data_IF_008041678964
#
_entry.id   IF_008041678964
#
_cell.length_a   1.000
_cell.length_b   1.000
_cell.length_c   1.000
_cell.angle_alpha   90.00
_cell.angle_beta   90.00
_cell.angle_gamma   90.00
#
_symmetry.space_group_name_H-M   'P 1'
#
loop_
_entity.id
_entity.type
_entity.pdbx_description
1 polymer ?
#
# COMPACT_ATOMS: atom_id res chain seq x y z
N UNK A 1 14.44 -7.40 -6.91
CA UNK A 1 14.92 -7.49 -4.80
C UNK A 1 13.81 -7.63 -4.27
N UNK A 2 13.53 -9.41 -4.31
CA UNK A 2 13.87 -10.34 -3.12
C UNK A 2 13.16 -9.84 -1.71
N UNK A 3 11.77 -10.74 -1.77
CA UNK A 3 10.75 -10.67 -0.71
C UNK A 3 11.36 -11.37 0.85
N UNK A 4 12.87 -11.60 0.88
CA UNK A 4 13.31 -11.83 1.77
C UNK A 4 13.98 -10.40 2.96
N UNK A 5 13.88 -9.44 2.61
CA UNK A 5 14.19 -8.01 3.10
C UNK A 5 13.04 -7.64 3.92
N UNK A 6 11.52 -7.96 3.45
CA UNK A 6 9.94 -7.32 3.83
C UNK A 6 9.70 -8.83 4.62
N UNK A 7 10.40 -9.94 4.76
CA UNK A 7 10.13 -10.80 5.74
C UNK A 7 10.78 -10.41 6.94
N UNK A 8 11.88 -10.14 6.69
CA UNK A 8 12.82 -10.12 7.81
C UNK A 8 12.91 -8.79 8.97
N UNK A 9 11.92 -7.67 8.41
CA UNK A 9 11.32 -6.73 9.20
C UNK A 9 10.34 -7.12 9.94
N UNK A 10 9.42 -7.99 10.18
CA UNK A 10 8.52 -7.78 11.06
C UNK A 10 9.33 -8.79 12.19
N UNK A 11 9.91 -9.46 12.05
CA UNK A 11 10.56 -10.42 13.17
C UNK A 11 11.56 -9.79 14.03
N UNK A 12 12.02 -8.55 13.65
CA UNK A 12 13.17 -7.61 14.64
C UNK A 12 12.60 -6.42 14.49
N UNK A 13 11.24 -6.72 14.84
CA UNK A 13 10.76 -4.59 14.57
C UNK A 13 10.64 -4.47 16.27
N UNK A 14 11.88 -3.62 16.87
CA UNK A 14 11.19 -3.13 17.94
C UNK A 14 10.17 -2.76 18.40
N UNK A 15 9.72 -2.46 18.03
CA UNK A 15 8.56 -1.06 18.07
C UNK A 15 7.72 -2.18 18.43
N UNK A 16 6.93 -3.91 18.20
CA UNK A 16 6.51 -4.26 18.57
C UNK A 16 6.38 -4.98 20.39
N UNK A 17 7.84 -4.74 20.66
CA UNK A 17 8.05 -5.36 21.70
C UNK A 17 7.88 -4.26 22.49
N UNK A 18 7.86 -2.42 22.58
CA UNK A 18 8.22 -1.48 22.87
C UNK A 18 6.69 -0.93 23.39
N UNK A 19 5.77 -1.66 22.24
CA UNK A 19 4.28 -0.95 22.63
C UNK A 19 4.03 -1.58 24.07
N UNK A 20 3.21 -0.95 24.78
CA UNK A 20 2.52 -1.12 26.17
C UNK A 20 1.38 -1.97 26.12
N UNK A 21 0.35 -1.21 24.72
CA UNK A 21 -0.85 -1.68 24.60
C UNK A 21 -0.88 -3.03 23.32
N UNK A 22 0.03 -3.49 22.53
CA UNK A 22 0.09 -4.24 21.58
C UNK A 22 0.79 -5.56 22.33
N UNK A 23 0.81 -6.54 21.89
CA UNK A 23 1.15 -7.56 22.08
C UNK A 23 1.23 -8.47 20.79
N UNK A 24 2.10 -8.95 20.15
CA UNK A 24 2.15 -9.86 19.33
C UNK A 24 1.97 -11.26 20.10
N UNK A 25 0.84 -11.52 19.59
CA UNK A 25 0.56 -13.16 20.05
C UNK A 25 0.97 -14.10 19.00
N UNK A 26 0.57 -13.57 17.44
CA UNK A 26 0.66 -14.99 16.59
C UNK A 26 1.35 -13.96 15.03
N UNK A 27 2.86 -14.68 14.24
CA UNK A 27 2.77 -14.04 13.04
C UNK A 27 2.72 -15.07 12.06
N UNK A 28 1.28 -14.85 11.38
CA UNK A 28 0.91 -15.74 9.66
C UNK A 28 1.95 -15.30 8.94
N UNK A 29 2.52 -16.09 8.21
CA UNK A 29 3.23 -15.46 6.96
C UNK A 29 2.66 -15.96 5.54
N UNK A 30 2.07 -15.19 5.13
CA UNK A 30 1.53 -15.09 3.41
C UNK A 30 2.85 -15.39 2.77
N UNK A 31 2.95 -16.51 2.22
CA UNK A 31 4.11 -16.89 0.88
C UNK A 31 3.30 -16.72 -0.11
N UNK A 32 4.04 -15.80 -0.84
CA UNK A 32 4.11 -15.78 -2.68
C UNK A 32 3.76 -17.29 -3.18
N UNK A 33 2.24 -17.22 -4.17
CA UNK A 33 1.85 -18.78 -4.61
C UNK A 33 3.44 -19.03 -5.72
N UNK A 34 4.22 -19.95 -5.37
CA UNK A 34 4.96 -20.26 -6.19
C UNK A 34 5.43 -21.64 -6.00
N UNK A 35 5.27 -22.44 -4.83
CA UNK A 35 5.87 -23.81 -5.52
C UNK A 35 4.47 -24.74 -4.69
N UNK A 36 4.90 -25.89 -4.67
CA UNK A 36 3.67 -27.19 -4.29
C UNK A 36 3.33 -27.19 -2.04
N UNK A 37 4.52 -26.72 -1.55
CA UNK A 37 4.71 -26.65 -0.46
C UNK A 37 3.75 -25.24 0.13
N UNK A 38 3.97 -24.27 -0.23
CA UNK A 38 2.89 -22.92 -0.07
C UNK A 38 1.67 -23.21 -0.73
N UNK A 39 1.01 -24.11 -1.44
CA UNK A 39 -0.25 -24.71 -1.76
C UNK A 39 -0.98 -25.25 -0.38
N UNK A 40 0.23 -26.43 0.08
CA UNK A 40 0.29 -27.44 1.29
C UNK A 40 -0.58 -26.68 2.40
N UNK A 41 0.34 -25.56 2.56
CA UNK A 41 0.76 -24.94 4.07
C UNK A 41 -0.69 -23.65 3.84
N UNK A 42 -1.42 -23.79 3.11
CA UNK A 42 -2.38 -22.55 2.61
C UNK A 42 -3.85 -24.00 3.29
N UNK A 43 -3.45 -25.10 2.89
CA UNK A 43 -4.59 -26.27 3.55
C UNK A 43 -4.66 -26.33 4.88
N UNK A 44 -3.83 -25.56 5.94
CA UNK A 44 -3.18 -25.25 7.12
C UNK A 44 -4.39 -24.00 7.70
N UNK A 45 -4.18 -23.56 6.89
CA UNK A 45 -5.36 -21.92 6.68
C UNK A 45 -6.34 -22.16 6.29
N UNK A 46 -7.17 -22.98 6.28
CA UNK A 46 -8.64 -23.47 5.90
C UNK A 46 -9.38 -22.53 6.87
N UNK A 47 -10.72 -22.33 6.15
CA UNK A 47 -11.82 -21.61 6.97
C UNK A 47 -11.98 -21.89 8.56
N UNK A 48 -12.29 -23.21 9.37
CA UNK A 48 -12.15 -23.73 10.44
C UNK A 48 -10.81 -23.25 11.32
N UNK A 49 -9.44 -23.93 10.15
CA UNK A 49 -8.15 -23.09 11.36
C UNK A 49 -8.27 -21.54 11.80
N UNK A 50 -8.48 -20.81 10.67
CA UNK A 50 -8.70 -19.57 10.63
C UNK A 50 -9.86 -18.69 11.60
N UNK A 51 -10.95 -19.50 11.36
CA UNK A 51 -12.08 -19.11 13.09
C UNK A 51 -11.57 -19.93 14.42
N UNK A 52 -10.65 -20.73 14.52
CA UNK A 52 -10.35 -21.57 15.66
C UNK A 52 -9.40 -20.59 16.40
N UNK A 53 -8.06 -20.05 15.45
CA UNK A 53 -7.47 -18.64 15.38
C UNK A 53 -8.32 -17.59 16.33
N UNK A 54 -9.17 -16.89 15.63
CA UNK A 54 -9.68 -15.47 15.99
C UNK A 54 -10.55 -16.19 17.50
N UNK A 55 -11.33 -17.22 17.74
CA UNK A 55 -11.80 -17.69 18.99
C UNK A 55 -10.64 -17.99 19.70
N UNK A 56 -9.65 -18.64 19.65
CA UNK A 56 -9.22 -19.03 20.70
C UNK A 56 -8.47 -17.89 21.50
N UNK A 57 -8.47 -16.68 20.69
CA UNK A 57 -7.62 -15.67 20.64
C UNK A 57 -8.52 -14.33 21.17
N UNK A 58 -9.59 -14.79 21.01
CA UNK A 58 -11.18 -13.65 21.51
C UNK A 58 -11.20 -12.95 20.83
N UNK A 59 -10.60 -12.57 19.20
CA UNK A 59 -10.63 -11.78 18.39
C UNK A 59 -11.88 -10.95 18.46
N UNK A 60 -12.02 -9.54 19.16
CA UNK A 60 -13.21 -8.67 19.04
C UNK A 60 -13.32 -8.23 17.48
N UNK A 61 -12.80 -7.29 16.46
CA UNK A 61 -12.33 -6.77 15.56
C UNK A 61 -11.52 -7.74 14.62
N UNK A 62 -11.67 -7.36 13.45
CA UNK A 62 -10.56 -7.57 12.16
C UNK A 62 -10.40 -6.34 11.51
N UNK A 63 -9.35 -6.21 11.53
CA UNK A 63 -8.52 -5.40 10.88
C UNK A 63 -8.14 -5.37 9.91
N UNK A 64 -8.21 -5.41 8.22
CA UNK A 64 -7.36 -5.38 7.16
C UNK A 64 -7.18 -4.57 6.26
N UNK A 65 -6.01 -4.26 5.28
CA UNK A 65 -5.43 -3.54 4.35
C UNK A 65 -6.85 -3.45 3.24
N UNK A 66 -6.95 -2.40 2.53
CA UNK A 66 -7.86 -1.72 1.30
C UNK A 66 -7.96 -3.30 0.91
N UNK A 67 -9.35 -3.26 0.16
CA UNK A 67 -9.52 -4.49 -0.98
C UNK A 67 -10.72 -4.78 -0.77
N UNK A 68 -10.76 -6.05 -1.28
CA UNK A 68 -12.21 -6.66 -1.33
C UNK A 68 -12.85 -7.03 -0.36
N UNK A 69 -14.07 -7.07 0.00
CA UNK A 69 -14.63 -7.79 1.19
C UNK A 69 -14.50 -9.28 0.59
N UNK A 70 -14.92 -9.93 2.21
CA UNK A 70 -14.88 -11.20 1.81
C UNK A 70 -16.41 -11.43 1.00
N UNK A 71 -16.15 -12.27 -0.19
CA UNK A 71 -17.20 -12.33 -1.46
C UNK A 71 -18.03 -13.56 -0.73
N UNK A 72 -19.58 -13.21 -0.78
CA UNK A 72 -20.45 -14.25 -0.58
C UNK A 72 -20.05 -15.80 -1.45
N UNK A 73 -19.95 -16.77 -0.95
CA UNK A 73 -19.53 -18.03 -1.89
C UNK A 73 -21.10 -18.19 -3.23
N UNK A 74 -20.75 -17.60 -4.49
CA UNK A 74 -21.85 -18.26 -5.25
C UNK A 74 -20.90 -18.93 -6.05
N UNK A 75 -22.01 -19.80 -7.15
CA UNK A 75 -21.07 -20.80 -7.46
C UNK A 75 -20.99 -22.09 -7.56
N UNK A 76 -20.37 -23.08 -8.21
CA UNK A 76 -20.47 -25.04 -8.62
C UNK A 76 -19.47 -25.06 -6.99
N UNK A 77 -20.18 -25.86 -6.35
CA UNK A 77 -19.61 -26.87 -5.06
C UNK A 77 -17.98 -26.99 -5.26
N UNK A 78 -17.29 -27.24 -6.52
CA UNK A 78 -15.97 -27.75 -6.58
C UNK A 78 -15.43 -26.31 -6.38
N UNK A 79 -15.93 -25.04 -6.73
CA UNK A 79 -15.55 -23.67 -6.98
C UNK A 79 -15.55 -23.47 -5.57
N UNK A 80 -16.66 -23.48 -4.55
CA UNK A 80 -16.75 -23.35 -3.51
C UNK A 80 -15.62 -24.17 -2.00
N UNK A 81 -15.48 -24.87 -2.51
CA UNK A 81 -14.76 -25.89 -2.04
C UNK A 81 -13.56 -25.31 -1.77
N UNK A 82 -12.86 -25.40 -3.49
CA UNK A 82 -11.20 -25.16 -3.58
C UNK A 82 -11.27 -23.49 -2.75
N UNK A 83 -11.90 -22.69 -3.16
CA UNK A 83 -11.95 -21.70 -2.45
C UNK A 83 -11.52 -21.57 -0.94
N UNK A 84 -12.61 -22.44 -0.66
CA UNK A 84 -12.74 -22.87 1.19
C UNK A 84 -11.04 -23.34 1.57
N UNK A 85 -10.61 -23.63 0.65
CA UNK A 85 -9.42 -24.88 1.11
C UNK A 85 -7.98 -23.69 0.77
N UNK A 86 -8.17 -22.92 0.02
CA UNK A 86 -6.88 -22.53 -0.84
C UNK A 86 -7.16 -21.02 -1.21
N UNK A 87 -7.89 -20.23 -0.58
CA UNK A 87 -7.63 -18.80 -0.53
C UNK A 87 -6.21 -19.04 0.40
N UNK A 88 -6.20 -17.07 0.09
CA UNK A 88 -4.92 -16.51 0.89
C UNK A 88 -5.51 -16.59 2.64
N UNK A 89 -4.56 -16.19 3.48
CA UNK A 89 -4.67 -16.37 5.03
C UNK A 89 -5.48 -14.70 4.91
N UNK A 90 -5.34 -13.60 4.45
CA UNK A 90 -6.24 -13.06 5.04
C UNK A 90 -7.54 -12.95 4.19
N UNK A 91 -7.93 -13.42 3.67
CA UNK A 91 -9.25 -13.85 2.91
C UNK A 91 -9.70 -14.72 3.87
N UNK A 92 -9.13 -15.65 3.83
CA UNK A 92 -9.49 -16.99 5.04
C UNK A 92 -10.45 -16.17 6.54
N UNK A 93 -8.87 -15.81 7.06
CA UNK A 93 -9.85 -14.49 7.87
C UNK A 93 -10.80 -13.84 7.84
N UNK A 94 -10.39 -13.14 6.82
CA UNK A 94 -12.36 -11.85 6.71
C UNK A 94 -13.73 -13.01 6.49
N UNK A 95 -13.59 -14.18 5.82
CA UNK A 95 -14.50 -15.35 5.79
C UNK A 95 -15.10 -15.64 6.93
N UNK A 96 -13.99 -16.16 8.10
CA UNK A 96 -13.92 -16.47 9.33
C UNK A 96 -14.42 -15.73 10.25
N UNK A 97 -14.51 -14.24 10.08
CA UNK A 97 -14.80 -13.12 10.80
C UNK A 97 -16.23 -13.19 10.84
N UNK A 98 -16.42 -13.16 9.01
CA UNK A 98 -17.90 -13.01 8.68
C UNK A 98 -18.65 -14.34 9.55
N UNK A 99 -18.25 -15.55 9.72
CA UNK A 99 -19.38 -16.08 10.52
C UNK A 99 -18.99 -16.48 11.93
N UNK A 100 -18.46 -15.82 12.41
CA UNK A 100 -18.11 -15.36 13.87
C UNK A 100 -18.96 -14.23 13.93
N UNK A 101 -19.74 -13.29 13.12
CA UNK A 101 -20.27 -11.95 13.18
C UNK A 101 -19.47 -10.87 13.47
N UNK A 102 -18.26 -10.94 13.58
CA UNK A 102 -16.72 -10.03 13.98
C UNK A 102 -16.85 -8.75 13.02
N UNK A 103 -16.89 -7.72 13.73
CA UNK A 103 -16.82 -6.41 12.63
C UNK A 103 -15.90 -6.16 11.93
N UNK A 104 -16.12 -6.02 10.96
CA UNK A 104 -14.63 -6.32 9.49
C UNK A 104 -14.38 -4.69 9.18
N UNK A 105 -12.88 -4.13 9.17
CA UNK A 105 -12.62 -2.84 9.14
C UNK A 105 -11.70 -2.92 8.21
N UNK A 106 -11.60 -2.11 6.82
CA UNK A 106 -10.60 -1.73 6.50
C UNK A 106 -10.02 -0.57 6.79
N UNK A 107 -8.85 -0.91 6.59
CA UNK A 107 -7.84 0.34 6.61
C UNK A 107 -6.95 0.68 5.79
N UNK A 108 -6.78 2.13 5.37
CA UNK A 108 -5.66 2.61 3.90
C UNK A 108 -4.45 2.18 4.07
N UNK A 109 -4.37 1.45 2.68
CA UNK A 109 -2.71 0.67 2.38
C UNK A 109 -1.76 2.34 2.89
N UNK A 110 -2.08 3.40 2.87
CA UNK A 110 -1.22 4.65 2.97
C UNK A 110 -1.86 5.86 2.52
N UNK A 111 -1.60 6.75 2.33
CA UNK A 111 -2.17 8.17 2.44
C UNK A 111 -1.69 8.51 0.84
N UNK A 112 -2.75 8.69 0.46
CA UNK A 112 -2.89 9.51 -1.51
C UNK A 112 -2.21 10.92 -1.23
N UNK A 113 -1.39 11.51 -1.79
CA UNK A 113 -0.95 13.18 -1.87
C UNK A 113 -1.85 13.87 -2.93
N UNK A 114 -2.87 12.91 -3.68
CA UNK A 114 -3.37 13.41 -4.66
C UNK A 114 -4.40 14.48 -4.76
N UNK A 115 -4.44 15.33 -5.16
CA UNK A 115 -5.52 16.13 -4.95
C UNK A 115 -6.32 16.26 -6.44
N UNK A 116 -6.56 15.19 -7.05
CA UNK A 116 -7.35 14.67 -8.72
C UNK A 116 -7.38 13.35 -8.62
N UNK A 117 -8.56 12.84 -8.73
CA UNK A 117 -8.56 11.61 -9.10
C UNK A 117 -8.01 11.08 -10.77
N UNK A 118 -6.84 10.50 -10.29
CA UNK A 118 -5.86 10.04 -11.76
C UNK A 118 -6.76 8.77 -11.96
N UNK A 119 -7.39 9.18 -13.29
CA UNK A 119 -7.97 8.26 -14.51
C UNK A 119 -6.84 7.34 -15.44
N UNK A 120 -6.56 6.70 -15.12
CA UNK A 120 -5.54 5.88 -15.75
C UNK A 120 -6.38 5.52 -17.06
N UNK A 121 -5.69 4.84 -18.28
CA UNK A 121 -6.64 3.95 -19.13
C UNK A 121 -7.09 2.93 -18.57
N UNK A 122 -6.67 2.15 -18.09
CA UNK A 122 -7.50 1.30 -16.68
C UNK A 122 -8.74 1.48 -16.27
N UNK A 123 -8.22 2.61 -15.19
CA UNK A 123 -9.64 3.14 -14.63
C UNK A 123 -10.99 3.75 -15.38
N UNK A 124 -10.20 4.58 -16.39
CA UNK A 124 -11.73 4.96 -17.44
C UNK A 124 -12.10 3.77 -18.17
N UNK A 125 -11.41 2.60 -19.26
CA UNK A 125 -11.99 1.16 -18.92
C UNK A 125 -12.85 0.99 -18.19
N UNK A 126 -12.54 0.98 -17.45
CA UNK A 126 -13.19 -0.20 -15.65
C UNK A 126 -14.55 0.84 -15.56
N UNK A 127 -14.64 2.45 -15.69
CA UNK A 127 -15.97 3.25 -15.28
C UNK A 127 -16.43 3.65 -16.53
N UNK A 128 -15.87 3.20 -17.66
CA UNK A 128 -16.60 3.10 -18.81
C UNK A 128 -17.80 1.69 -18.99
N UNK A 129 -17.66 0.51 -18.43
CA UNK A 129 -17.87 -0.73 -18.39
C UNK A 129 -18.82 -0.81 -17.36
N UNK A 130 -18.79 0.40 -16.11
CA UNK A 130 -19.94 0.44 -15.24
C UNK A 130 -20.69 2.05 -14.91
N UNK A 131 -21.54 2.59 -16.19
CA UNK A 131 -21.93 3.55 -16.35
C UNK A 131 -21.45 5.11 -15.69
N UNK A 132 -19.81 5.25 -15.98
CA UNK A 132 -19.46 5.93 -15.31
C UNK A 132 -18.91 5.94 -14.11
N UNK A 133 -18.79 4.90 -13.79
CA UNK A 133 -18.51 4.77 -11.92
C UNK A 133 -17.52 4.03 -11.74
N UNK A 134 -16.67 3.43 -10.49
CA UNK A 134 -15.99 2.63 -9.87
C UNK A 134 -16.92 1.65 -9.52
N UNK A 135 -17.11 0.41 -9.46
CA UNK A 135 -17.55 -0.48 -9.45
C UNK A 135 -17.39 -1.38 -7.71
N UNK A 136 -17.37 -0.32 -7.17
CA UNK A 136 -17.04 -0.58 -5.29
C UNK A 136 -18.10 -0.49 -4.35
N UNK A 137 -19.46 -1.16 -5.14
CA UNK A 137 -20.33 -1.12 -4.21
C UNK A 137 -20.31 -2.52 -2.85
N UNK A 138 -19.33 -3.53 -3.28
CA UNK A 138 -19.17 -4.55 -2.37
C UNK A 138 -17.83 -3.76 -1.12
N UNK A 139 -17.60 -2.75 -1.23
CA UNK A 139 -16.86 -2.28 -0.11
C UNK A 139 -18.10 -1.61 0.80
N UNK A 140 -19.17 -1.90 0.96
CA UNK A 140 -20.17 -1.10 1.18
C UNK A 140 -20.42 -2.08 1.96
N UNK A 141 -20.13 -3.58 2.28
CA UNK A 141 -19.90 -4.90 3.33
C UNK A 141 -18.88 -5.16 3.88
N UNK A 142 -17.93 -3.83 4.35
CA UNK A 142 -17.14 -3.58 5.78
C UNK A 142 -18.08 -2.87 6.77
N UNK A 143 -17.86 -3.48 7.95
CA UNK A 143 -18.19 -2.51 9.18
C UNK A 143 -17.70 -0.68 9.38
N UNK A 144 -16.26 -0.97 8.76
CA UNK A 144 -16.02 0.25 8.08
C UNK A 144 -15.17 0.61 7.14
N UNK A 145 -15.02 1.14 6.17
CA UNK A 145 -14.36 1.32 5.37
C UNK A 145 -13.51 2.40 5.54
N UNK A 146 -11.94 2.74 6.15
CA UNK A 146 -11.25 3.68 6.64
C UNK A 146 -10.90 4.34 5.26
N UNK A 147 -10.91 5.81 5.24
CA UNK A 147 -10.38 7.03 4.36
C UNK A 147 -9.28 7.29 5.05
N UNK A 148 -8.18 7.85 4.46
CA UNK A 148 -7.03 8.88 5.59
C UNK A 148 -7.53 10.31 5.07
N UNK A 149 -8.48 10.80 4.30
CA UNK A 149 -8.44 12.33 4.40
C UNK A 149 -9.99 12.20 3.80
N UNK A 150 -10.84 13.30 4.13
CA UNK A 150 -12.37 13.71 3.83
C UNK A 150 -12.36 13.94 2.29
N UNK A 151 -11.34 14.38 1.85
CA UNK A 151 -11.16 14.78 0.08
C UNK A 151 -11.01 13.32 -0.19
N UNK A 152 -10.10 12.49 0.40
CA UNK A 152 -10.39 11.21 -0.71
C UNK A 152 -11.68 10.66 -0.16
N UNK A 153 -12.24 10.38 0.29
CA UNK A 153 -13.22 9.94 0.92
C UNK A 153 -14.69 10.27 -0.22
N UNK A 154 -14.32 11.74 0.16
CA UNK A 154 -15.30 12.68 -1.19
C UNK A 154 -15.59 11.96 -2.53
N UNK A 155 -14.11 12.34 -2.94
CA UNK A 155 -13.87 11.79 -4.50
C UNK A 155 -14.03 10.43 -4.76
N UNK A 156 -14.03 9.30 -4.03
CA UNK A 156 -14.10 7.99 -4.64
C UNK A 156 -15.31 7.84 -3.98
N UNK A 157 -16.60 8.51 -3.27
CA UNK A 157 -18.00 8.46 -3.34
C UNK A 157 -18.19 9.45 -4.11
N UNK A 158 -17.97 10.04 -4.71
CA UNK A 158 -18.44 10.56 -5.48
C UNK A 158 -18.24 10.27 -7.22
N UNK A 159 -17.38 9.31 -7.40
CA UNK A 159 -17.06 8.82 -8.83
C UNK A 159 -17.21 7.10 -8.66
N UNK A 160 -17.61 6.42 -7.23
CA UNK A 160 -17.50 5.07 -7.37
C UNK A 160 -19.03 4.44 -6.88
N UNK A 161 -19.77 3.27 -7.07
CA UNK A 161 -20.75 2.69 -6.39
C UNK A 161 -21.05 2.74 -5.64
N UNK A 162 -20.36 3.29 -4.32
CA UNK A 162 -20.44 3.40 -2.87
C UNK A 162 -21.56 3.64 -2.79
N UNK A 163 -22.33 3.36 -1.83
CA UNK A 163 -23.28 3.91 -0.68
C UNK A 163 -22.38 5.21 -0.07
N UNK A 164 -21.50 4.08 0.83
CA UNK A 164 -20.54 5.25 1.82
C UNK A 164 -21.06 5.36 3.15
N UNK A 165 -22.44 4.64 3.74
CA UNK A 165 -22.39 4.37 4.85
C UNK A 165 -21.75 4.16 5.84
N UNK A 166 -20.66 2.99 5.63
CA UNK A 166 -19.61 2.55 6.43
C UNK A 166 -18.39 3.60 5.95
N UNK A 167 -18.39 4.36 5.59
CA UNK A 167 -17.30 5.31 5.09
C UNK A 167 -16.39 6.29 6.31
N UNK A 168 -15.71 5.85 6.28
CA UNK A 168 -14.68 6.52 8.01
C UNK A 168 -13.75 7.66 7.61
N UNK A 169 -13.55 8.64 8.58
CA UNK A 169 -12.35 9.41 7.86
C UNK A 169 -11.24 9.40 9.48
N UNK A 170 -10.17 8.33 9.42
CA UNK A 170 -9.18 8.00 10.26
C UNK A 170 -7.80 8.63 10.79
N UNK A 171 -8.09 9.28 9.68
CA UNK A 171 -6.21 9.25 8.56
C UNK A 171 -5.76 8.46 8.06
N UNK A 172 -4.32 8.39 8.30
CA UNK A 172 -3.04 7.74 7.50
C UNK A 172 -2.24 7.06 8.55
N UNK A 173 -2.78 5.71 9.29
CA UNK A 173 -1.87 5.34 10.21
C UNK A 173 -0.09 5.62 10.12
N UNK A 174 0.18 5.54 8.61
CA UNK A 174 1.76 6.26 8.05
C UNK A 174 1.64 7.65 8.87
N UNK A 175 1.16 7.98 9.13
CA UNK A 175 1.23 9.67 9.58
C UNK A 175 0.81 9.95 10.80
N UNK A 176 1.91 9.26 11.71
CA UNK A 176 0.86 9.57 13.08
C UNK A 176 2.02 10.00 13.77
N UNK A 177 2.04 10.53 15.15
CA UNK A 177 2.62 11.43 15.90
C UNK A 177 4.07 10.49 16.92
N UNK A 178 3.08 9.24 17.00
CA UNK A 178 3.89 8.15 17.67
C UNK A 178 4.83 7.20 16.85
N UNK A 179 4.34 7.17 14.90
CA UNK A 179 5.34 6.33 14.71
C UNK A 179 6.25 7.38 13.73
N UNK A 180 6.04 8.53 12.96
CA UNK A 180 6.32 9.77 12.19
C UNK A 180 8.25 9.31 13.00
N UNK A 181 8.21 10.09 14.33
CA UNK A 181 9.69 9.72 14.69
C UNK A 181 10.37 8.82 14.85
N UNK A 182 9.89 7.53 15.53
CA UNK A 182 10.17 6.08 15.46
C UNK A 182 10.77 5.87 13.99
N UNK A 183 9.93 6.24 12.72
CA UNK A 183 10.38 5.80 11.48
C UNK A 183 12.07 6.94 11.41
N UNK A 184 11.74 8.01 11.82
CA UNK A 184 12.93 8.73 11.40
C UNK A 184 14.41 8.14 12.22
N UNK A 185 14.05 7.66 13.55
CA UNK A 185 15.47 7.30 14.46
C UNK A 185 15.90 5.92 13.83
N UNK A 186 15.09 5.34 13.14
CA UNK A 186 15.89 4.10 12.40
C UNK A 186 16.04 4.59 10.92
N UNK A 187 16.08 5.57 10.13
CA UNK A 187 16.71 6.14 8.86
C UNK A 187 17.71 5.97 8.89
N UNK A 188 18.83 5.07 7.88
CA UNK A 188 20.37 5.89 8.08
C UNK A 188 20.97 7.23 7.41
N UNK A 189 21.55 7.51 8.44
CA UNK A 189 22.27 8.92 8.11
C UNK A 189 22.72 8.61 7.20
N UNK A 190 22.20 9.66 5.99
CA UNK A 190 22.62 9.88 4.43
C UNK A 190 23.83 11.31 5.11
N UNK A 191 25.18 10.96 4.36
CA UNK A 191 25.74 12.26 4.48
C UNK A 191 26.02 12.43 3.13
N UNK A 192 25.61 13.69 2.46
CA UNK A 192 25.91 14.64 1.32
C UNK A 192 26.85 14.42 0.59
N UNK A 193 26.94 14.16 -0.93
CA UNK A 193 28.50 14.12 -1.63
C UNK A 193 28.97 15.19 -1.00
N UNK A 194 30.81 15.31 -1.34
CA UNK A 194 31.27 16.40 -1.70
C UNK A 194 30.89 17.64 -2.35
N UNK A 195 30.53 17.12 -3.47
CA UNK A 195 29.82 17.89 -4.72
C UNK A 195 28.54 18.51 -4.55
N UNK A 196 27.65 18.54 -2.91
CA UNK A 196 27.27 19.21 -2.46
C UNK A 196 27.76 20.62 -0.54
N UNK A 197 28.66 20.28 -0.64
CA UNK A 197 29.31 21.35 -0.12
C UNK A 197 29.33 22.74 -0.33
N UNK A 198 28.35 23.54 0.63
CA UNK A 198 27.67 24.90 0.58
C UNK A 198 26.54 25.13 -0.17
N UNK A 199 26.40 23.76 -0.50
CA UNK A 199 24.70 24.40 -1.15
C UNK A 199 23.68 23.39 -0.17
N UNK A 200 22.50 24.00 -0.46
CA UNK A 200 21.26 23.30 -0.42
C UNK A 200 20.63 22.45 -0.64
N UNK A 201 20.32 21.08 -0.02
CA UNK A 201 19.85 19.91 -0.83
C UNK A 201 18.45 19.84 -1.31
N UNK A 202 18.21 19.29 -2.59
CA UNK A 202 17.09 19.51 -3.24
C UNK A 202 16.71 18.01 -3.61
N UNK A 203 15.99 17.47 -2.62
CA UNK A 203 15.40 16.08 -3.19
C UNK A 203 14.58 15.92 -3.95
N UNK A 204 14.62 15.03 -4.53
CA UNK A 204 13.63 14.79 -5.94
C UNK A 204 13.81 13.61 -6.15
N UNK A 205 11.91 13.29 -5.92
CA UNK A 205 11.07 11.95 -6.23
C UNK A 205 10.90 11.69 -7.96
N UNK A 206 11.35 10.85 -8.12
CA UNK A 206 11.27 10.60 -9.41
C UNK A 206 9.31 10.24 -9.65
N UNK A 207 8.36 10.82 -10.40
CA UNK A 207 7.62 10.15 -10.59
C UNK A 207 7.29 8.77 -11.27
N UNK A 208 5.96 8.61 -10.77
CA UNK A 208 5.39 7.33 -12.28
C UNK A 208 4.98 8.74 -13.24
N UNK A 209 5.64 8.20 -14.74
CA UNK A 209 5.02 8.95 -15.29
C UNK A 209 3.96 8.48 -16.18
N UNK A 210 3.00 7.33 -15.66
CA UNK A 210 1.80 7.32 -15.88
C UNK A 210 0.67 7.97 -15.51
N UNK A 211 1.34 8.65 -14.09
CA UNK A 211 0.13 9.75 -12.99
C UNK A 211 0.21 10.54 -14.20
N UNK A 212 0.33 11.14 -15.43
CA UNK A 212 -0.50 12.08 -16.25
C UNK A 212 1.01 13.10 -15.97
N UNK A 213 2.04 13.23 -15.61
CA UNK A 213 3.18 13.73 -15.51
C UNK A 213 3.71 13.96 -16.59
N UNK A 214 3.84 15.56 -17.56
CA UNK A 214 4.52 16.13 -17.99
C UNK A 214 6.43 15.84 -18.12
N UNK A 215 6.92 14.58 -18.34
CA UNK A 215 8.12 14.09 -18.77
C UNK A 215 8.65 15.03 -19.11
N UNK A 216 9.15 15.52 -20.12
CA UNK A 216 10.06 16.21 -21.00
C UNK A 216 9.71 18.26 -20.06
N UNK A 217 9.16 18.52 -19.35
CA UNK A 217 9.03 19.56 -18.18
C UNK A 217 9.45 19.39 -16.65
N UNK A 218 9.23 18.15 -16.37
CA UNK A 218 10.01 17.44 -15.23
C UNK A 218 11.73 17.74 -15.62
N UNK A 219 12.23 17.24 -16.21
CA UNK A 219 13.22 16.74 -16.87
C UNK A 219 14.20 17.96 -16.71
N UNK A 220 13.05 18.93 -17.40
CA UNK A 220 13.81 20.73 -17.81
C UNK A 220 13.97 21.39 -15.88
N UNK A 221 12.63 20.90 -15.39
CA UNK A 221 12.87 21.68 -13.89
C UNK A 221 14.09 20.38 -13.17
N UNK A 222 14.25 19.39 -13.36
CA UNK A 222 15.88 18.91 -12.95
C UNK A 222 16.76 19.11 -13.17
N UNK A 223 16.73 19.79 -14.11
CA UNK A 223 17.97 20.22 -15.27
C UNK A 223 18.17 21.77 -14.46
N UNK A 224 17.59 22.42 -14.36
CA UNK A 224 17.22 23.67 -13.63
C UNK A 224 17.74 23.73 -12.41
N UNK A 225 17.50 22.81 -11.72
CA UNK A 225 17.81 22.85 -9.83
C UNK A 225 19.33 22.79 -10.02
N UNK A 226 19.98 21.60 -10.91
CA UNK A 226 21.03 20.96 -10.69
C UNK A 226 22.07 21.93 -11.47
N UNK A 227 21.58 23.05 -12.35
CA UNK A 227 22.48 24.04 -13.12
C UNK A 227 22.41 25.14 -11.76
N UNK A 228 21.62 25.10 -10.88
CA UNK A 228 21.45 26.35 -9.34
C UNK A 228 22.67 26.27 -8.95
N UNK A 229 23.41 26.94 -9.19
CA UNK A 229 24.74 27.78 -7.83
C UNK A 229 24.41 26.69 -6.43
N UNK A 230 23.19 27.74 -6.20
CA UNK A 230 22.74 27.14 -4.44
C UNK A 230 22.27 25.80 -4.08
N UNK A 231 22.08 25.14 -5.07
CA UNK A 231 21.17 24.47 -4.71
C UNK A 231 22.51 22.75 -5.11
N UNK A 232 22.13 21.43 -4.36
CA UNK A 232 22.81 20.09 -4.86
C UNK A 232 21.62 19.43 -5.01
N UNK A 233 21.04 18.89 -6.59
CA UNK A 233 19.88 17.89 -6.71
C UNK A 233 20.26 16.43 -6.09
N UNK A 234 19.49 16.06 -5.22
CA UNK A 234 19.58 14.28 -4.98
C UNK A 234 18.29 13.60 -5.79
N UNK A 235 18.57 12.71 -6.58
CA UNK A 235 17.05 12.01 -7.37
C UNK A 235 17.09 10.90 -6.92
N UNK A 236 15.95 10.39 -6.37
CA UNK A 236 15.32 9.05 -6.23
C UNK A 236 14.17 8.70 -6.75
N UNK A 237 14.52 7.93 -7.50
CA UNK A 237 13.96 6.78 -8.02
C UNK A 237 12.76 6.14 -7.07
N UNK A 238 11.67 5.73 -7.83
CA UNK A 238 10.71 5.23 -7.42
C UNK A 238 10.77 3.57 -7.14
N UNK A 239 10.53 2.94 -6.06
CA UNK A 239 10.98 1.38 -5.67
C UNK A 239 10.17 0.42 -6.76
N UNK A 240 9.82 1.27 -7.63
CA UNK A 240 9.34 0.16 -9.15
C UNK A 240 9.52 0.99 -10.33
N UNK A 241 11.36 0.55 -10.32
CA UNK A 241 11.56 0.76 -11.51
C UNK A 241 11.28 1.13 -13.15
N UNK A 242 10.42 0.02 -13.12
CA UNK A 242 9.57 0.00 -14.40
C UNK A 242 8.82 1.29 -14.76
N UNK A 243 8.52 1.80 -13.79
CA UNK A 243 7.32 2.90 -13.93
C UNK A 243 7.91 4.19 -13.98
N UNK A 244 9.02 4.39 -13.66
CA UNK A 244 9.07 5.55 -12.68
C UNK A 244 10.71 5.63 -13.38
N UNK A 245 11.25 4.73 -14.62
CA UNK A 245 12.73 4.77 -14.59
C UNK A 245 13.27 6.23 -15.50
N UNK A 246 14.40 6.58 -14.68
CA UNK A 246 15.10 7.83 -16.03
C UNK A 246 15.76 6.59 -16.92
N UNK A 247 16.08 6.68 -18.19
CA UNK A 247 16.97 6.55 -19.24
C UNK A 247 18.49 6.47 -18.63
N UNK A 248 19.08 5.97 -19.09
CA UNK A 248 21.12 6.30 -19.38
C UNK A 248 20.92 7.51 -20.03
N UNK A 249 20.36 7.93 -20.88
CA UNK A 249 20.45 9.05 -21.44
C UNK A 249 20.46 10.26 -20.33
N UNK A 250 18.89 10.32 -20.04
CA UNK A 250 18.60 10.95 -18.98
C UNK A 250 19.25 11.42 -18.13
N UNK A 251 19.73 10.10 -17.33
CA UNK A 251 20.69 10.15 -16.08
C UNK A 251 22.21 10.82 -16.73
N UNK A 252 22.92 10.65 -17.74
CA UNK A 252 23.98 11.14 -18.00
C UNK A 252 23.82 12.83 -18.57
N UNK A 253 22.58 13.12 -18.96
CA UNK A 253 22.39 14.72 -19.10
C UNK A 253 22.43 15.32 -17.75
N UNK A 254 21.33 14.89 -16.94
CA UNK A 254 21.61 15.23 -15.76
C UNK A 254 23.01 15.25 -14.87
N UNK A 255 23.85 14.10 -14.92
CA UNK A 255 25.25 13.96 -14.51
C UNK A 255 26.38 14.87 -14.61
N UNK A 256 25.98 15.30 -15.95
CA UNK A 256 26.77 16.11 -17.22
C UNK A 256 26.80 17.70 -16.08
N UNK A 257 26.04 18.35 -15.11
CA UNK A 257 25.43 19.26 -14.60
C UNK A 257 26.43 19.53 -13.56
N UNK A 258 27.14 17.90 -12.83
CA UNK A 258 28.16 18.24 -11.86
C UNK A 258 26.97 18.55 -10.63
N UNK A 259 26.27 18.99 -10.28
CA UNK A 259 25.94 19.40 -8.83
C UNK A 259 24.48 18.22 -8.94
N UNK A 260 24.73 17.27 -8.98
CA UNK A 260 23.31 16.29 -9.05
C UNK A 260 23.82 14.74 -8.53
N UNK A 261 22.97 13.70 -7.98
CA UNK A 261 23.34 12.38 -7.61
C UNK A 261 22.19 11.68 -7.06
#
# INVERSE_FOLDING_TARGET
>A
MTSSRAKQLVTTTPWITEATNITLIERLTDDEPRTLRTRLRRLLHHRAAARRLLTRHAVGLLCVEWGEPPRRESGPILVRARRWLLNDVVSQLKHAAQDLGLPLVAVPHGHSTKTVMIRSEHVEHVMAHNSGKLPFADRDAYDAYVFASAYHRDAILAQSTMVGGNAKVWGSARFNDLWVPRLYAQAPTWTPPDTARGRRIALFFVPKWNNLVNRQATLELMAAIARSAVLHLVVRGHARESDSGLSSGECRSLQATGNVT
#
